data_IF_655454581217
#
_entry.id   IF_655454581217
#
_cell.length_a   1.000
_cell.length_b   1.000
_cell.length_c   1.000
_cell.angle_alpha   90.00
_cell.angle_beta   90.00
_cell.angle_gamma   90.00
#
_symmetry.space_group_name_H-M   'P 1'
#
loop_
_entity.id
_entity.type
_entity.pdbx_description
1 polymer ?
#
# COMPACT_ATOMS: atom_id res chain seq x y z
N UNK A 1 -16.50 2.06 7.53
CA UNK A 1 -15.26 3.07 8.68
C UNK A 1 -14.43 3.67 7.66
N UNK A 2 -14.68 5.48 7.62
CA UNK A 2 -15.69 6.17 8.07
C UNK A 2 -15.33 7.70 7.63
N UNK A 3 -16.07 7.78 6.58
CA UNK A 3 -15.92 9.00 5.33
C UNK A 3 -16.46 10.03 6.94
N UNK A 4 -17.34 9.73 7.20
CA UNK A 4 -17.70 10.94 8.69
C UNK A 4 -16.59 11.27 9.58
N UNK A 5 -15.88 9.85 9.96
CA UNK A 5 -14.82 10.34 11.08
C UNK A 5 -13.83 11.04 10.04
N UNK A 6 -13.50 10.85 8.45
CA UNK A 6 -12.65 11.88 7.86
C UNK A 6 -12.95 13.03 8.12
N UNK A 7 -14.62 13.39 7.73
CA UNK A 7 -15.13 14.68 7.67
C UNK A 7 -14.89 15.53 8.92
N UNK A 8 -15.47 14.65 9.82
CA UNK A 8 -15.41 14.99 11.39
C UNK A 8 -13.97 15.52 11.66
N UNK A 9 -12.85 14.77 11.38
CA UNK A 9 -11.16 14.99 11.59
C UNK A 9 -10.93 16.68 11.32
N UNK A 10 -11.29 16.63 9.83
CA UNK A 10 -11.16 17.66 9.08
C UNK A 10 -11.83 18.94 9.42
N UNK A 11 -12.86 19.09 9.80
CA UNK A 11 -13.93 20.24 10.00
C UNK A 11 -13.30 20.71 11.83
N UNK A 12 -12.61 19.14 12.41
CA UNK A 12 -12.17 20.11 13.69
C UNK A 12 -10.61 20.58 13.57
N UNK A 13 -10.06 19.55 12.63
CA UNK A 13 -8.88 20.59 12.36
C UNK A 13 -8.63 22.06 11.98
N UNK A 14 -9.26 21.91 10.97
CA UNK A 14 -9.89 23.63 10.53
C UNK A 14 -10.11 24.58 11.52
N UNK A 15 -10.89 23.96 12.16
CA UNK A 15 -11.58 24.80 13.57
C UNK A 15 -10.65 24.55 14.70
N UNK A 16 -9.85 23.96 14.87
CA UNK A 16 -8.95 23.62 15.98
C UNK A 16 -7.62 24.83 15.53
N UNK A 17 -7.21 24.74 14.14
CA UNK A 17 -6.25 25.57 14.13
C UNK A 17 -6.21 26.82 13.78
N UNK A 18 -7.66 27.57 13.66
CA UNK A 18 -8.15 28.95 13.27
C UNK A 18 -8.27 28.96 14.60
N UNK A 19 -8.78 28.51 16.05
CA UNK A 19 -8.90 28.73 17.21
C UNK A 19 -7.31 29.05 17.54
N UNK A 20 -6.87 28.34 16.99
CA UNK A 20 -5.36 28.51 18.51
C UNK A 20 -4.53 29.36 17.15
N UNK A 21 -4.65 29.90 16.12
CA UNK A 21 -3.84 31.09 15.28
C UNK A 21 -4.73 32.59 15.82
N UNK A 22 -6.18 32.27 16.42
CA UNK A 22 -7.15 33.01 17.13
C UNK A 22 -6.31 33.53 18.51
N UNK A 23 -6.10 32.87 19.43
CA UNK A 23 -5.72 32.77 20.52
C UNK A 23 -4.39 33.28 20.48
N UNK A 24 -3.27 32.81 19.61
CA UNK A 24 -2.25 33.17 19.74
C UNK A 24 -1.44 34.70 18.99
N UNK A 25 -2.28 35.41 17.74
CA UNK A 25 -2.96 36.44 17.82
C UNK A 25 -3.25 37.41 18.52
N UNK A 26 -4.45 37.06 19.26
CA UNK A 26 -4.21 38.06 20.56
C UNK A 26 -3.59 38.22 21.83
N UNK A 27 -2.85 36.69 22.30
CA UNK A 27 -1.58 36.82 22.87
C UNK A 27 -0.59 37.70 22.18
N UNK A 28 -0.04 37.85 21.53
CA UNK A 28 0.71 38.67 20.71
C UNK A 28 0.49 40.04 20.98
N UNK A 29 -0.56 40.57 20.51
CA UNK A 29 -1.26 41.98 20.83
C UNK A 29 -1.48 42.73 21.74
N UNK A 30 -1.79 41.39 23.08
CA UNK A 30 -1.88 41.96 24.61
C UNK A 30 0.05 41.91 24.98
N UNK A 31 0.99 40.98 24.70
CA UNK A 31 1.83 41.32 25.35
C UNK A 31 2.61 42.45 24.39
N UNK A 32 2.66 42.99 23.30
CA UNK A 32 3.04 44.19 22.81
C UNK A 32 2.32 45.10 22.93
N UNK A 33 1.32 45.03 23.73
CA UNK A 33 0.37 46.33 24.26
C UNK A 33 1.40 46.68 25.90
N UNK A 34 1.55 45.56 26.03
CA UNK A 34 1.95 45.85 27.88
C UNK A 34 3.09 46.14 27.78
N UNK A 35 4.04 45.47 27.16
CA UNK A 35 5.55 46.05 26.40
C UNK A 35 5.37 47.87 26.39
N UNK A 36 4.69 47.89 25.58
CA UNK A 36 4.68 49.45 24.79
C UNK A 36 4.14 50.31 25.73
N UNK A 37 3.32 50.01 27.09
CA UNK A 37 2.65 51.06 28.00
C UNK A 37 1.13 51.83 27.19
N UNK A 38 1.10 51.68 26.37
CA UNK A 38 0.34 52.22 25.66
C UNK A 38 -1.35 51.84 26.21
N UNK A 39 -2.97 52.06 26.74
CA UNK A 39 -3.73 51.73 26.47
C UNK A 39 -4.61 50.95 25.44
N UNK A 40 -4.95 49.52 25.00
CA UNK A 40 -5.60 49.17 24.51
C UNK A 40 -6.75 49.55 23.64
N UNK A 41 -6.32 49.91 22.23
CA UNK A 41 -7.53 50.76 21.34
C UNK A 41 -8.43 49.79 20.79
N UNK A 42 -9.81 49.51 20.58
CA UNK A 42 -10.63 49.18 20.40
C UNK A 42 -10.72 48.40 18.86
N UNK A 43 -10.60 49.36 18.01
CA UNK A 43 -10.04 49.29 16.71
C UNK A 43 -8.36 48.44 16.28
N UNK A 44 -8.20 48.16 17.02
CA UNK A 44 -6.68 47.48 16.89
C UNK A 44 -7.10 46.34 17.02
N UNK A 45 -7.91 45.74 18.22
CA UNK A 45 -8.51 44.30 18.21
C UNK A 45 -9.17 43.90 17.16
N UNK A 46 -10.65 44.61 16.76
CA UNK A 46 -10.60 44.46 15.34
C UNK A 46 -10.20 44.15 14.68
N UNK A 47 -9.23 44.98 13.67
CA UNK A 47 -8.40 44.69 12.92
C UNK A 47 -7.48 42.81 12.94
N UNK A 48 -7.38 43.08 13.98
CA UNK A 48 -6.46 41.95 14.37
C UNK A 48 -7.10 40.83 14.17
N UNK A 49 -8.31 40.61 14.38
CA UNK A 49 -9.66 39.52 14.28
C UNK A 49 -9.55 38.97 12.89
N UNK A 50 -10.34 40.58 12.08
CA UNK A 50 -10.74 40.20 10.66
C UNK A 50 -9.35 40.17 9.91
N UNK A 51 -8.23 40.39 10.15
CA UNK A 51 -7.61 39.91 9.13
C UNK A 51 -7.04 38.21 9.58
N UNK A 52 -7.02 38.45 10.65
CA UNK A 52 -6.60 36.91 11.41
C UNK A 52 -7.87 35.42 10.29
N UNK A 53 -8.69 36.20 10.24
CA UNK A 53 -9.64 35.65 9.86
C UNK A 53 -9.86 35.12 8.58
N UNK A 54 -9.37 36.02 7.71
CA UNK A 54 -9.09 36.20 6.08
C UNK A 54 -8.06 35.54 6.05
N UNK A 55 -6.75 35.97 6.63
CA UNK A 55 -5.48 34.80 6.02
C UNK A 55 -5.75 33.54 6.25
N UNK A 56 -6.27 32.87 7.68
CA UNK A 56 -6.31 31.49 8.08
C UNK A 56 -7.35 30.85 7.19
N UNK A 57 -8.36 31.58 6.73
CA UNK A 57 -9.68 30.93 5.57
C UNK A 57 -8.81 31.07 4.46
N UNK A 58 -7.93 31.85 3.72
CA UNK A 58 -7.71 31.46 2.48
C UNK A 58 -6.39 30.53 2.53
N UNK A 59 -5.55 30.36 3.78
CA UNK A 59 -4.10 29.91 3.86
C UNK A 59 -5.02 28.57 4.21
N UNK A 60 -5.62 28.31 5.21
CA UNK A 60 -6.67 26.62 5.28
C UNK A 60 -7.45 25.92 3.95
N UNK A 61 -7.89 26.84 2.92
CA UNK A 61 -8.50 26.57 1.58
C UNK A 61 -6.66 25.34 0.79
N UNK A 62 -5.91 26.61 0.75
CA UNK A 62 -4.65 26.44 -0.18
C UNK A 62 -3.97 24.95 0.25
N UNK A 63 -4.04 24.70 1.62
CA UNK A 63 -3.48 23.68 2.46
C UNK A 63 -3.93 22.56 2.34
N UNK A 64 -5.52 22.49 2.10
CA UNK A 64 -6.33 21.72 1.68
C UNK A 64 -6.53 20.89 0.49
N UNK A 65 -6.48 22.23 -0.26
CA UNK A 65 -5.76 21.57 -1.93
C UNK A 65 -5.01 20.56 -1.93
N UNK A 66 -3.51 21.12 -1.33
CA UNK A 66 -2.35 20.22 -1.45
C UNK A 66 -2.53 19.05 -0.65
N UNK A 67 -3.12 18.83 0.62
CA UNK A 67 -3.49 17.48 0.89
C UNK A 67 -4.44 16.37 0.50
N UNK A 68 -5.65 17.22 -0.21
CA UNK A 68 -6.00 16.14 -1.15
C UNK A 68 -5.38 16.49 -2.40
N UNK A 69 -4.40 16.58 -3.04
CA UNK A 69 -3.47 15.70 -4.48
C UNK A 69 -2.25 14.79 -3.65
N UNK A 70 -1.91 15.60 -2.84
CA UNK A 70 -1.26 14.46 -1.78
C UNK A 70 -2.25 12.96 -1.48
N UNK A 71 -3.12 13.04 -1.23
CA UNK A 71 -3.99 11.83 -0.98
C UNK A 71 -4.14 10.86 -2.27
N UNK A 72 -4.88 11.53 -3.12
CA UNK A 72 -4.81 11.10 -4.15
C UNK A 72 -3.45 10.37 -5.23
N UNK A 73 -2.15 11.22 -5.02
CA UNK A 73 -1.12 10.52 -5.58
C UNK A 73 -0.44 9.95 -4.91
N UNK A 74 -0.89 9.71 -3.66
CA UNK A 74 -0.44 8.59 -2.59
C UNK A 74 -1.25 7.15 -3.40
N UNK A 75 -2.70 7.32 -3.56
CA UNK A 75 -4.21 6.29 -3.94
C UNK A 75 -2.66 6.15 -4.81
N UNK A 76 -3.02 6.91 -6.21
CA UNK A 76 -2.14 6.43 -7.46
C UNK A 76 -0.75 5.40 -7.38
N UNK A 77 -0.34 5.93 -6.26
CA UNK A 77 1.08 5.08 -6.19
C UNK A 77 1.18 3.93 -5.55
N UNK A 78 0.04 3.76 -4.31
CA UNK A 78 -0.20 2.77 -3.88
C UNK A 78 -0.92 1.73 -4.99
N UNK A 79 -1.91 1.91 -6.03
CA UNK A 79 -2.19 1.54 -7.05
C UNK A 79 -1.33 0.93 -8.05
N UNK A 80 -0.73 2.06 -8.48
CA UNK A 80 0.12 1.17 -9.54
C UNK A 80 1.21 0.39 -8.57
N UNK A 81 2.19 0.45 -7.46
CA UNK A 81 2.69 -0.63 -7.07
C UNK A 81 2.09 -1.73 -6.91
N UNK A 82 0.64 -1.58 -6.67
CA UNK A 82 -0.31 -2.86 -6.57
C UNK A 82 -0.11 -3.98 -7.71
N UNK A 83 -0.09 -3.19 -8.98
CA UNK A 83 0.05 -3.49 -10.55
C UNK A 83 1.08 -3.96 -10.94
N UNK A 84 1.95 -3.47 -10.14
CA UNK A 84 3.75 -4.02 -10.75
C UNK A 84 3.77 -4.86 -9.86
N UNK A 85 3.50 -4.94 -8.86
CA UNK A 85 3.65 -6.59 -8.04
C UNK A 85 2.55 -7.25 -8.82
N UNK A 86 2.02 -7.18 -9.10
CA UNK A 86 1.20 -8.92 -9.83
C UNK A 86 1.49 -8.98 -11.47
N UNK A 87 2.24 -7.88 -11.97
CA UNK A 87 2.94 -8.09 -13.54
C UNK A 87 3.85 -8.96 -13.11
N UNK A 88 5.35 -8.32 -12.00
CA UNK A 88 5.95 -9.02 -11.79
C UNK A 88 5.68 -10.79 -11.46
N UNK A 89 4.62 -11.02 -10.54
CA UNK A 89 4.25 -12.46 -10.30
C UNK A 89 4.04 -13.11 -11.17
N UNK A 90 2.81 -12.63 -11.99
CA UNK A 90 2.67 -13.31 -12.85
C UNK A 90 4.04 -13.63 -14.38
N UNK A 91 4.74 -12.84 -14.26
CA UNK A 91 6.36 -12.93 -15.08
C UNK A 91 7.03 -14.61 -14.77
N UNK A 92 6.75 -14.21 -13.30
CA UNK A 92 7.79 -15.25 -12.87
C UNK A 92 7.21 -16.39 -12.75
N UNK A 93 5.58 -16.79 -12.17
CA UNK A 93 5.32 -17.79 -12.61
C UNK A 93 5.29 -18.38 -13.80
N UNK A 94 5.32 -17.85 -14.92
CA UNK A 94 5.08 -17.76 -16.58
C UNK A 94 6.61 -18.60 -16.90
N UNK A 95 7.51 -17.46 -16.16
CA UNK A 95 9.29 -18.00 -16.42
C UNK A 95 9.35 -19.80 -15.95
N UNK A 96 9.15 -20.23 -14.90
CA UNK A 96 8.97 -20.65 -13.82
C UNK A 96 8.63 -22.03 -14.47
N UNK A 97 7.31 -21.45 -14.70
CA UNK A 97 6.23 -23.19 -15.58
C UNK A 97 6.80 -23.05 -16.75
N UNK A 98 7.38 -22.31 -17.45
CA UNK A 98 8.57 -23.21 -18.61
C UNK A 98 9.68 -23.71 -18.83
N UNK A 99 10.70 -23.39 -17.39
CA UNK A 99 11.23 -23.83 -16.53
C UNK A 99 11.21 -25.07 -16.26
N UNK A 100 10.27 -25.41 -15.30
CA UNK A 100 9.70 -26.75 -15.02
C UNK A 100 8.94 -27.68 -15.93
N UNK A 101 8.24 -27.48 -17.03
CA UNK A 101 7.85 -27.72 -18.05
C UNK A 101 9.22 -28.44 -18.83
N UNK A 102 10.20 -27.65 -19.05
CA UNK A 102 11.27 -27.97 -19.33
C UNK A 102 12.27 -29.28 -19.26
N UNK A 103 12.40 -29.07 -17.95
CA UNK A 103 13.00 -29.77 -16.87
C UNK A 103 12.25 -31.60 -17.00
N UNK A 104 10.75 -31.34 -16.91
CA UNK A 104 9.59 -32.16 -16.66
C UNK A 104 9.81 -32.99 -17.81
N UNK A 105 9.90 -32.40 -19.51
CA UNK A 105 10.23 -33.06 -20.39
C UNK A 105 11.87 -33.58 -20.78
N UNK A 106 12.50 -32.93 -19.79
CA UNK A 106 13.89 -33.74 -19.73
C UNK A 106 13.93 -35.07 -18.88
N UNK A 107 13.54 -34.69 -17.67
CA UNK A 107 13.37 -36.05 -16.78
C UNK A 107 12.40 -37.25 -17.48
N UNK A 108 11.53 -37.57 -18.25
CA UNK A 108 10.41 -38.10 -19.35
C UNK A 108 11.36 -38.85 -20.03
N UNK A 109 12.88 -38.33 -20.52
CA UNK A 109 13.25 -39.51 -21.18
C UNK A 109 14.35 -40.43 -20.20
N UNK A 110 14.36 -40.05 -19.27
CA UNK A 110 15.33 -40.78 -17.91
C UNK A 110 13.92 -41.64 -17.39
N UNK A 111 12.49 -41.34 -17.29
CA UNK A 111 11.76 -42.75 -17.24
C UNK A 111 11.39 -43.26 -18.60
N UNK A 112 11.44 -42.79 -19.29
CA UNK A 112 11.49 -44.20 -20.96
C UNK A 112 12.59 -44.95 -20.56
N UNK A 113 13.50 -44.36 -19.78
CA UNK A 113 15.42 -45.38 -19.75
C UNK A 113 14.83 -45.99 -18.62
N UNK A 114 14.68 -45.64 -17.84
CA UNK A 114 13.81 -46.37 -16.37
C UNK A 114 13.13 -47.74 -16.84
N UNK A 115 11.93 -47.38 -17.71
CA UNK A 115 11.19 -48.42 -18.46
C UNK A 115 11.68 -49.42 -18.86
N UNK A 116 12.87 -49.35 -19.84
CA UNK A 116 13.72 -50.62 -20.53
C UNK A 116 14.20 -51.26 -19.82
N UNK A 117 15.02 -50.65 -18.58
CA UNK A 117 15.63 -51.44 -17.81
C UNK A 117 15.06 -52.90 -16.88
N UNK A 118 15.19 -53.64 -16.93
CA UNK A 118 14.20 -55.01 -16.43
C UNK A 118 14.57 -55.11 -14.76
N UNK A 119 15.74 -54.69 -14.56
CA UNK A 119 16.84 -54.88 -13.54
C UNK A 119 16.53 -53.14 -12.59
N UNK A 120 15.73 -52.75 -12.90
CA UNK A 120 15.94 -50.79 -12.21
C UNK A 120 14.64 -51.55 -11.24
N UNK A 121 15.01 -50.72 -9.70
CA UNK A 121 14.58 -50.58 -8.66
C UNK A 121 12.49 -50.12 -8.81
N UNK A 122 12.04 -51.34 -8.90
CA UNK A 122 10.34 -50.34 -8.86
C UNK A 122 10.01 -49.29 -8.19
N UNK A 123 10.46 -49.61 -6.81
CA UNK A 123 10.50 -48.38 -5.97
C UNK A 123 10.51 -46.99 -6.24
N UNK A 124 11.48 -47.07 -6.71
CA UNK A 124 12.75 -46.14 -7.38
C UNK A 124 11.99 -45.39 -8.51
N UNK A 125 11.46 -46.21 -9.23
CA UNK A 125 10.68 -46.04 -10.30
C UNK A 125 9.55 -45.13 -10.49
N UNK A 126 8.47 -46.05 -9.48
CA UNK A 126 7.63 -45.33 -8.91
C UNK A 126 7.38 -43.88 -8.56
N UNK A 127 8.84 -43.54 -7.18
CA UNK A 127 9.19 -42.72 -6.76
C UNK A 127 9.35 -41.62 -7.55
N UNK A 128 10.02 -41.50 -8.76
CA UNK A 128 10.30 -40.99 -9.63
C UNK A 128 8.87 -40.53 -10.04
N UNK A 129 8.41 -41.20 -11.02
CA UNK A 129 7.00 -40.68 -11.41
C UNK A 129 6.49 -39.67 -10.64
N UNK A 130 5.97 -40.37 -9.54
CA UNK A 130 5.41 -39.67 -8.15
C UNK A 130 5.89 -38.07 -8.33
N UNK A 131 7.43 -37.30 -7.98
CA UNK A 131 8.53 -36.22 -8.47
C UNK A 131 7.91 -35.69 -8.80
N UNK A 132 7.61 -35.89 -10.30
CA UNK A 132 7.34 -35.23 -11.66
C UNK A 132 5.81 -34.74 -11.49
N UNK A 133 4.82 -35.96 -11.40
CA UNK A 133 3.32 -35.28 -10.65
C UNK A 133 3.00 -34.44 -10.27
N UNK A 134 4.04 -34.58 -8.51
CA UNK A 134 3.70 -33.60 -7.85
C UNK A 134 4.61 -32.17 -8.09
N UNK A 135 5.73 -32.08 -8.37
CA UNK A 135 6.27 -30.91 -9.29
C UNK A 135 5.14 -29.95 -10.56
N UNK A 136 4.63 -31.08 -11.19
CA UNK A 136 3.49 -30.65 -12.12
C UNK A 136 2.40 -29.66 -11.41
N UNK A 137 1.79 -30.48 -10.24
CA UNK A 137 0.68 -29.89 -9.40
C UNK A 137 0.87 -28.55 -8.53
N UNK A 138 1.81 -28.65 -7.69
CA UNK A 138 2.77 -27.79 -6.98
C UNK A 138 3.02 -26.24 -8.26
N UNK A 139 3.18 -26.98 -9.81
CA UNK A 139 2.89 -25.56 -10.35
C UNK A 139 1.79 -24.90 -11.01
N UNK A 140 0.90 -25.75 -10.88
CA UNK A 140 -0.57 -25.37 -10.95
C UNK A 140 -1.16 -24.86 -10.20
N UNK A 141 -1.01 -25.06 -9.34
CA UNK A 141 -1.61 -24.21 -7.92
C UNK A 141 -0.92 -23.11 -7.72
N UNK A 142 0.35 -22.61 -7.98
CA UNK A 142 0.86 -21.49 -7.77
C UNK A 142 0.93 -20.02 -8.69
N UNK A 143 -0.20 -21.48 -10.13
CA UNK A 143 -0.74 -20.54 -11.29
C UNK A 143 -1.86 -19.80 -10.77
N UNK A 144 -2.31 -20.75 -9.79
CA UNK A 144 -3.81 -20.42 -9.81
C UNK A 144 -4.43 -19.10 -8.85
N UNK A 145 -3.29 -19.00 -8.17
CA UNK A 145 -3.29 -17.54 -7.26
C UNK A 145 -3.50 -16.55 -7.54
N UNK A 146 -5.23 -16.11 -6.99
CA UNK A 146 -6.02 -15.11 -7.85
C UNK A 146 -5.79 -13.67 -6.57
N UNK A 147 -5.31 -13.99 -5.10
CA UNK A 147 -4.45 -12.74 -4.37
C UNK A 147 -3.33 -12.85 -4.36
N UNK A 148 -2.36 -11.81 -4.95
CA UNK A 148 -0.65 -11.96 -5.05
C UNK A 148 -0.60 -11.37 -3.40
N UNK A 149 -1.38 -11.89 -2.57
CA UNK A 149 -0.11 -11.67 -1.07
C UNK A 149 0.46 -12.69 -0.40
N UNK A 150 1.69 -12.64 -0.11
CA UNK A 150 2.19 -13.49 0.48
C UNK A 150 1.81 -14.72 0.82
N UNK A 151 0.96 -14.37 2.43
CA UNK A 151 0.39 -15.86 2.79
C UNK A 151 -0.35 -16.34 1.76
N UNK A 152 -1.06 -15.71 0.73
CA UNK A 152 -1.79 -16.38 0.03
C UNK A 152 -1.44 -17.70 -1.36
N UNK A 153 0.05 -16.82 -1.48
CA UNK A 153 1.06 -17.50 -2.50
C UNK A 153 1.41 -18.73 -1.45
N UNK A 154 1.81 -18.47 -0.11
CA UNK A 154 2.63 -19.64 1.10
C UNK A 154 1.32 -20.78 0.75
N UNK A 155 -0.02 -20.42 1.21
CA UNK A 155 -1.01 -21.33 1.45
C UNK A 155 -1.31 -22.37 0.09
N UNK A 156 -0.99 -21.42 -1.19
CA UNK A 156 -0.98 -22.16 -2.36
C UNK A 156 -0.53 -23.48 -2.54
N UNK A 157 1.06 -23.56 -1.91
CA UNK A 157 2.01 -24.59 -2.33
C UNK A 157 1.87 -25.33 -1.05
N UNK A 158 1.22 -25.39 -0.01
CA UNK A 158 1.74 -26.19 1.37
C UNK A 158 0.94 -27.43 1.01
N UNK A 159 1.17 -28.49 1.08
CA UNK A 159 0.94 -29.78 0.83
C UNK A 159 -0.12 -30.15 2.14
N UNK A 160 -1.33 -30.64 1.96
CA UNK A 160 -2.50 -31.12 3.01
C UNK A 160 -2.25 -32.43 3.53
#
# INVERSE_FOLDING_TARGET
>A
MNLLMKKFSRITLVVVTTIITLVAALCIVSVAHLLMGEPIQQYQIVITVVATILITSVVSWYLYGLLKKLESLEQELRHSISKEKEAIYIASIQSSQHVINNLLNQLMLVAMEIKKQPTFDDKVAKLFGQMQEEATELMQQLASVKQIEVEDIKRSITPK
#
